data_IF_101510794990
#
_entry.id   IF_101510794990
#
_cell.length_a   1.000
_cell.length_b   1.000
_cell.length_c   1.000
_cell.angle_alpha   90.00
_cell.angle_beta   90.00
_cell.angle_gamma   90.00
#
_symmetry.space_group_name_H-M   'P 1'
#
loop_
_entity.id
_entity.type
_entity.pdbx_description
1 polymer ?
#
# COMPACT_ATOMS: atom_id res chain seq x y z
N UNK A 1 -7.66 -23.86 5.32
CA UNK A 1 -7.12 -22.36 5.60
C UNK A 1 -7.32 -21.35 4.62
N UNK A 2 -8.63 -20.71 4.72
CA UNK A 2 -9.01 -19.65 3.74
C UNK A 2 -7.91 -18.59 3.89
N UNK A 3 -7.61 -18.20 1.93
CA UNK A 3 -6.29 -17.23 2.17
C UNK A 3 -6.99 -15.92 2.27
N UNK A 4 -6.86 -15.09 3.63
CA UNK A 4 -7.51 -13.64 3.83
C UNK A 4 -6.48 -12.67 2.62
N UNK A 5 -7.15 -11.92 2.15
CA UNK A 5 -6.56 -11.13 0.92
C UNK A 5 -5.45 -10.31 1.48
N UNK A 6 -5.76 -10.07 3.00
CA UNK A 6 -4.20 -8.99 3.69
C UNK A 6 -3.47 -9.78 4.00
N UNK A 7 -3.22 -10.63 3.48
CA UNK A 7 -1.86 -11.76 4.10
C UNK A 7 -1.24 -11.69 2.35
N UNK A 8 -1.87 -11.27 1.03
CA UNK A 8 -1.40 -10.99 0.24
C UNK A 8 -0.61 -10.15 -0.16
N UNK A 9 0.81 -9.97 -0.58
CA UNK A 9 2.01 -8.82 -0.57
C UNK A 9 1.63 -8.32 -1.80
N UNK A 10 0.61 -8.73 -2.43
CA UNK A 10 -0.08 -8.03 -4.06
C UNK A 10 -0.39 -6.91 -3.85
N UNK A 11 -0.94 -6.23 -2.87
CA UNK A 11 -0.54 -4.58 -3.01
C UNK A 11 0.56 -3.95 -2.53
N UNK A 12 1.45 -4.37 -1.63
CA UNK A 12 2.63 -3.66 -0.93
C UNK A 12 3.59 -4.00 -1.78
N UNK A 13 3.84 -5.28 -2.52
CA UNK A 13 5.36 -5.05 -3.54
C UNK A 13 4.52 -3.72 -4.63
N UNK A 14 3.88 -3.83 -5.53
CA UNK A 14 3.60 -3.32 -6.47
C UNK A 14 3.47 -1.63 -5.87
N UNK A 15 3.17 -1.42 -4.43
CA UNK A 15 3.26 -0.17 -4.36
C UNK A 15 4.61 0.15 -3.78
N UNK A 16 5.53 -0.55 -2.79
CA UNK A 16 6.82 -0.34 -3.17
C UNK A 16 7.78 -0.15 -3.87
N UNK A 17 7.09 -0.84 -5.58
CA UNK A 17 7.90 -1.31 -6.38
C UNK A 17 7.72 0.79 -7.13
N UNK A 18 6.19 1.00 -7.78
CA UNK A 18 5.85 2.15 -8.11
C UNK A 18 6.63 3.33 -7.27
N UNK A 19 6.36 3.76 -5.82
CA UNK A 19 7.29 4.23 -4.86
C UNK A 19 8.47 4.46 -5.47
N UNK A 20 9.36 3.82 -5.21
CA UNK A 20 11.06 3.32 -5.89
C UNK A 20 11.07 4.25 -7.07
N UNK A 21 10.17 3.64 -7.50
CA UNK A 21 10.34 4.40 -9.28
C UNK A 21 10.13 5.79 -9.51
N UNK A 22 8.83 6.32 -8.58
CA UNK A 22 8.57 7.46 -8.69
C UNK A 22 9.22 8.60 -7.56
N UNK A 23 10.11 8.14 -6.89
CA UNK A 23 11.63 8.54 -5.82
C UNK A 23 12.55 8.80 -7.31
N UNK A 24 13.18 7.51 -8.00
CA UNK A 24 14.11 7.40 -8.99
C UNK A 24 13.98 8.71 -9.90
N UNK A 25 12.76 8.79 -10.66
CA UNK A 25 12.26 9.79 -11.32
C UNK A 25 12.65 10.96 -10.98
N UNK A 26 12.40 11.12 -9.49
CA UNK A 26 12.27 12.60 -9.07
C UNK A 26 13.79 12.83 -8.67
N UNK A 27 14.02 12.24 -8.22
CA UNK A 27 15.82 12.43 -8.27
C UNK A 27 16.56 13.00 -9.83
N UNK A 28 15.93 12.12 -11.03
CA UNK A 28 16.31 12.49 -12.20
C UNK A 28 15.81 13.61 -12.71
N UNK A 29 14.67 13.87 -11.80
CA UNK A 29 14.46 15.45 -12.85
C UNK A 29 15.13 16.44 -11.41
N UNK A 30 15.35 16.05 -10.86
CA UNK A 30 16.32 17.41 -9.85
C UNK A 30 17.83 17.51 -10.60
N UNK A 31 18.56 16.36 -11.64
CA UNK A 31 19.88 16.78 -11.93
C UNK A 31 19.82 17.63 -12.98
N UNK A 32 19.17 17.50 -13.83
CA UNK A 32 18.97 18.72 -14.99
C UNK A 32 17.15 19.36 -14.83
N UNK A 33 16.99 20.44 -13.98
CA UNK A 33 15.80 21.03 -13.90
C UNK A 33 15.28 21.68 -14.83
N UNK A 34 16.26 22.45 -15.63
CA UNK A 34 15.69 22.68 -17.07
C UNK A 34 15.51 22.32 -18.23
N UNK A 35 15.98 20.95 -18.50
CA UNK A 35 16.09 20.52 -19.61
C UNK A 35 14.11 19.75 -19.81
N UNK A 36 13.78 19.55 -21.03
CA UNK A 36 12.66 19.39 -21.37
C UNK A 36 12.16 17.44 -21.12
N UNK A 37 13.28 16.67 -20.49
CA UNK A 37 13.45 15.64 -19.97
C UNK A 37 12.86 15.73 -18.58
N UNK A 38 13.68 16.55 -18.01
CA UNK A 38 13.00 16.70 -16.35
C UNK A 38 11.63 17.27 -15.74
N UNK A 39 11.13 17.70 -16.99
CA UNK A 39 9.26 18.11 -17.36
C UNK A 39 8.87 16.46 -17.49
N UNK A 40 9.57 16.27 -17.82
CA UNK A 40 8.04 14.81 -18.46
C UNK A 40 8.76 13.58 -16.96
N UNK A 41 10.21 13.13 -16.11
CA UNK A 41 10.32 12.84 -15.05
C UNK A 41 9.49 12.93 -13.65
N UNK A 42 9.60 14.37 -14.01
CA UNK A 42 8.20 14.97 -13.13
C UNK A 42 6.84 15.03 -12.64
N UNK A 43 6.64 14.88 -13.96
CA UNK A 43 5.02 14.34 -14.47
C UNK A 43 5.00 12.55 -14.24
N UNK A 44 6.10 11.85 -14.52
CA UNK A 44 6.09 10.33 -14.38
C UNK A 44 6.15 10.20 -12.69
N UNK A 45 6.86 10.79 -12.21
CA UNK A 45 7.30 10.65 -10.67
C UNK A 45 6.15 11.02 -10.01
N UNK A 46 5.12 11.99 -10.30
CA UNK A 46 3.89 12.31 -9.29
C UNK A 46 2.98 10.86 -9.75
N UNK A 47 2.61 10.70 -10.86
CA UNK A 47 1.96 10.07 -11.03
C UNK A 47 2.08 8.79 -10.54
N UNK A 48 3.57 8.45 -10.73
CA UNK A 48 3.90 7.11 -10.26
C UNK A 48 3.60 6.86 -8.39
N UNK A 49 4.24 8.16 -7.52
CA UNK A 49 4.23 8.43 -6.05
C UNK A 49 2.52 8.40 -5.50
N UNK A 50 1.79 8.76 -6.26
CA UNK A 50 0.10 8.86 -6.25
C UNK A 50 -0.34 7.44 -6.41
N UNK A 51 0.10 6.81 -6.90
CA UNK A 51 -0.42 5.36 -7.29
C UNK A 51 0.45 4.65 -6.27
N UNK A 52 1.88 4.36 -5.90
CA UNK A 52 2.11 4.08 -4.78
C UNK A 52 1.41 4.20 -3.42
N UNK A 53 1.64 5.02 -3.39
CA UNK A 53 0.05 5.45 -2.10
C UNK A 53 -0.83 5.25 -1.85
N UNK A 54 -1.49 5.26 -2.81
CA UNK A 54 -3.35 4.85 -2.98
C UNK A 54 -2.97 3.23 -2.91
N UNK A 55 -1.86 2.44 -3.41
CA UNK A 55 -2.27 1.00 -3.19
C UNK A 55 -1.37 0.75 -1.86
N UNK A 56 0.02 1.99 -1.20
CA UNK A 56 -0.20 1.90 0.61
C UNK A 56 -1.26 1.59 1.26
N UNK A 57 -2.20 2.57 0.67
CA UNK A 57 -3.52 3.27 1.71
C UNK A 57 -4.64 1.59 1.77
N UNK A 58 -5.02 1.06 0.39
CA UNK A 58 -5.93 -0.18 -0.03
C UNK A 58 -5.09 -1.14 0.99
N UNK A 59 -3.66 -1.18 1.16
CA UNK A 59 -3.31 -2.17 1.67
C UNK A 59 -3.33 -2.50 3.34
N UNK A 60 -2.93 -0.98 3.41
CA UNK A 60 -3.61 -0.71 4.85
C UNK A 60 -4.80 -1.04 5.22
N UNK A 61 -6.23 -0.47 5.31
CA UNK A 61 -7.20 -0.49 5.09
C UNK A 61 -7.56 -2.36 4.98
N UNK A 62 -7.37 -3.02 4.13
CA UNK A 62 -7.42 -4.15 3.93
C UNK A 62 -6.44 -5.53 5.16
N UNK A 63 -5.35 -4.88 6.11
CA UNK A 63 -4.94 -4.96 7.29
C UNK A 63 -5.47 -4.80 8.38
N UNK A 64 -6.17 -3.60 7.93
CA UNK A 64 -7.26 -3.17 8.97
C UNK A 64 -8.57 -4.04 9.26
N UNK A 65 -9.13 -4.31 8.20
CA UNK A 65 -10.31 -4.97 8.34
C UNK A 65 -10.07 -6.22 8.46
N UNK A 66 -8.85 -7.16 8.80
CA UNK A 66 -8.29 -8.16 8.58
C UNK A 66 -8.45 -8.32 10.43
N UNK A 67 -7.35 -7.15 10.95
CA UNK A 67 -7.22 -7.38 12.71
C UNK A 67 -8.87 -6.98 13.05
N UNK A 68 -9.77 -6.05 12.67
CA UNK A 68 -10.76 -6.12 13.03
C UNK A 68 -11.62 -7.59 13.13
N UNK A 69 -11.38 -8.44 11.98
CA UNK A 69 -12.13 -9.56 11.69
C UNK A 69 -11.36 -10.41 12.78
N UNK A 70 -10.08 -10.60 12.67
CA UNK A 70 -9.99 -11.79 13.96
C UNK A 70 -9.96 -11.34 15.46
N UNK A 71 -10.37 -9.99 16.20
CA UNK A 71 -10.84 -9.34 16.66
C UNK A 71 -11.96 -9.59 17.37
N UNK A 72 -13.03 -9.56 16.13
CA UNK A 72 -14.77 -10.24 16.53
C UNK A 72 -14.50 -11.35 16.83
N UNK A 73 -14.10 -12.65 16.18
CA UNK A 73 -13.90 -13.47 15.97
C UNK A 73 -13.38 -14.20 17.38
N UNK A 74 -12.49 -13.69 17.94
CA UNK A 74 -12.11 -14.18 19.54
C UNK A 74 -12.91 -13.41 20.15
N UNK A 75 -13.76 -12.03 20.11
CA UNK A 75 -14.37 -11.68 21.62
C UNK A 75 -15.72 -12.27 21.56
N UNK A 76 -16.43 -13.11 20.47
CA UNK A 76 -17.59 -13.87 20.40
C UNK A 76 -17.21 -15.10 20.81
N UNK A 77 -16.49 -15.96 20.56
CA UNK A 77 -15.76 -17.53 21.01
C UNK A 77 -15.64 -17.27 22.42
N UNK A 78 -15.31 -16.12 23.15
CA UNK A 78 -14.73 -16.35 24.57
C UNK A 78 -16.56 -16.16 25.39
N UNK A 79 -17.23 -15.13 24.91
CA UNK A 79 -18.25 -15.10 25.59
C UNK A 79 -19.18 -16.44 25.52
N UNK A 80 -19.44 -17.20 24.34
CA UNK A 80 -19.71 -18.48 24.31
C UNK A 80 -19.33 -19.54 25.29
N UNK A 81 -17.87 -19.34 25.44
CA UNK A 81 -17.21 -20.42 26.54
C UNK A 81 -17.55 -19.92 27.91
N UNK A 82 -17.94 -18.93 28.12
CA UNK A 82 -17.83 -17.93 30.14
C UNK A 82 -19.70 -18.23 29.93
N UNK A 83 -20.51 -18.86 29.52
CA UNK A 83 -22.13 -19.01 29.61
C UNK A 83 -22.33 -20.61 30.07
N UNK A 84 -21.42 -21.05 30.25
CA UNK A 84 -21.07 -22.77 30.69
C UNK A 84 -20.61 -23.57 32.01
#
# INVERSE_FOLDING_TARGET
MSHHPAQTLRFLVPAILLTAAGLFCTALALDDPQSTESAFYSVLANVLLVLGVINFAVHAVAVLLRRHEMWRNSHFVEVTETEE
#
